data_IF_619171327769
#
_entry.id   IF_619171327769
#
_cell.length_a   1.000
_cell.length_b   1.000
_cell.length_c   1.000
_cell.angle_alpha   90.00
_cell.angle_beta   90.00
_cell.angle_gamma   90.00
#
_symmetry.space_group_name_H-M   'P 1'
#
loop_
_entity.id
_entity.type
_entity.pdbx_description
1 polymer ?
#
# COMPACT_ATOMS: atom_id res chain seq x y z
N UNK A 1 50.20 58.08 33.82
CA UNK A 1 49.49 56.74 33.17
C UNK A 1 47.79 57.38 33.40
N UNK A 2 47.17 57.81 32.51
CA UNK A 2 45.64 58.43 32.53
C UNK A 2 45.26 56.92 32.45
N UNK A 3 44.80 56.23 33.04
CA UNK A 3 43.89 54.70 33.16
C UNK A 3 42.38 55.89 32.25
N UNK A 4 42.41 55.55 31.16
CA UNK A 4 41.65 55.71 30.30
C UNK A 4 40.41 55.40 30.96
N UNK A 5 39.22 55.38 31.67
CA UNK A 5 37.79 54.85 31.93
C UNK A 5 37.33 54.53 30.48
N UNK A 6 37.58 53.86 29.50
CA UNK A 6 37.12 53.51 28.69
C UNK A 6 35.85 52.85 29.36
N UNK A 7 34.63 53.38 29.25
CA UNK A 7 33.50 53.10 29.70
C UNK A 7 32.44 51.41 29.60
N UNK A 8 33.11 51.02 30.59
CA UNK A 8 32.72 49.73 31.32
C UNK A 8 31.53 49.21 30.91
N UNK A 9 30.36 50.15 31.40
CA UNK A 9 29.51 50.61 30.77
C UNK A 9 28.48 50.45 29.08
N UNK A 10 29.48 50.72 28.11
CA UNK A 10 29.42 50.55 26.66
C UNK A 10 29.49 49.28 26.20
N UNK A 11 30.92 48.81 27.18
CA UNK A 11 31.23 47.38 26.84
C UNK A 11 30.42 46.25 27.29
N UNK A 12 29.70 46.50 28.57
CA UNK A 12 28.47 45.72 29.00
C UNK A 12 27.24 45.46 28.47
N UNK A 13 27.05 46.58 27.94
CA UNK A 13 25.98 46.91 26.60
C UNK A 13 26.19 46.10 25.82
N UNK A 14 27.39 46.44 24.43
CA UNK A 14 27.55 45.53 23.36
C UNK A 14 27.76 43.86 23.91
N UNK A 15 28.03 43.36 25.11
CA UNK A 15 28.27 41.92 24.99
C UNK A 15 27.02 41.96 25.82
N UNK A 16 25.87 42.90 25.68
CA UNK A 16 24.83 41.92 26.58
C UNK A 16 23.95 41.86 24.92
N UNK A 17 23.97 43.03 23.81
CA UNK A 17 23.62 42.95 22.73
C UNK A 17 24.27 41.55 21.63
N UNK A 18 25.34 41.76 22.41
CA UNK A 18 26.22 40.26 21.29
C UNK A 18 25.53 38.83 21.48
N UNK A 19 25.48 38.93 23.05
CA UNK A 19 24.97 37.98 24.05
C UNK A 19 23.26 37.63 23.55
N UNK A 20 22.51 38.62 23.00
CA UNK A 20 21.01 38.55 22.87
C UNK A 20 20.82 38.01 21.81
N UNK A 21 21.86 38.54 20.40
CA UNK A 21 22.12 38.09 19.11
C UNK A 21 22.41 36.57 18.83
N UNK A 22 23.10 36.39 20.20
CA UNK A 22 23.60 35.34 20.09
C UNK A 22 22.40 34.01 19.80
N UNK A 23 21.55 34.37 21.29
CA UNK A 23 20.49 33.51 22.00
C UNK A 23 19.63 33.28 20.79
N UNK A 24 19.16 34.50 20.25
CA UNK A 24 18.08 34.75 18.91
C UNK A 24 18.35 33.70 18.00
N UNK A 25 19.91 33.82 17.66
CA UNK A 25 20.39 32.48 16.50
C UNK A 25 20.09 31.56 16.82
N UNK A 26 20.38 31.21 17.93
CA UNK A 26 20.20 29.37 18.67
C UNK A 26 18.66 29.60 18.67
N UNK A 27 17.86 30.37 19.45
CA UNK A 27 16.76 30.24 19.15
C UNK A 27 15.71 29.73 17.55
N UNK A 28 16.37 30.89 16.44
CA UNK A 28 15.76 30.72 15.45
C UNK A 28 16.55 29.45 15.28
N UNK A 29 17.77 28.78 15.28
CA UNK A 29 18.17 27.72 14.33
C UNK A 29 17.39 26.44 15.03
N UNK A 30 16.94 26.58 16.19
CA UNK A 30 16.08 25.34 16.89
C UNK A 30 14.76 25.32 16.38
N UNK A 31 14.12 26.65 16.18
CA UNK A 31 12.88 27.02 15.66
C UNK A 31 12.86 26.01 14.11
N UNK A 32 14.23 26.47 13.62
CA UNK A 32 14.33 26.00 12.29
C UNK A 32 14.22 24.21 12.23
N UNK A 33 15.03 23.88 12.98
CA UNK A 33 14.67 22.29 13.54
C UNK A 33 13.60 21.27 13.70
N UNK A 34 12.83 21.77 14.58
CA UNK A 34 12.01 21.39 15.02
C UNK A 34 10.29 21.96 14.68
N UNK A 35 10.35 22.64 13.59
CA UNK A 35 9.32 22.55 12.56
C UNK A 35 8.72 21.12 11.37
N UNK A 36 10.46 20.96 10.98
CA UNK A 36 10.20 19.87 9.76
C UNK A 36 10.05 18.54 10.34
N UNK A 37 10.33 18.33 11.88
CA UNK A 37 10.04 17.56 12.73
C UNK A 37 8.70 16.91 12.62
N UNK A 38 7.87 17.44 13.02
CA UNK A 38 6.83 17.93 13.50
C UNK A 38 5.60 17.72 12.24
N UNK A 39 6.02 18.16 10.87
CA UNK A 39 5.06 17.78 9.59
C UNK A 39 5.67 16.76 9.07
N UNK A 40 6.99 16.25 9.02
CA UNK A 40 7.53 14.90 8.68
C UNK A 40 6.51 13.83 9.45
N UNK A 41 6.12 14.00 11.13
CA UNK A 41 5.08 13.19 11.69
C UNK A 41 4.49 12.74 11.04
N UNK A 42 3.27 13.83 11.03
CA UNK A 42 1.92 13.73 10.45
C UNK A 42 2.12 13.51 9.54
N UNK A 43 2.11 13.50 8.60
CA UNK A 43 2.44 12.65 7.17
C UNK A 43 2.56 11.09 7.56
N UNK A 44 3.62 10.60 8.17
CA UNK A 44 3.74 9.10 8.48
C UNK A 44 2.63 8.43 9.24
N UNK A 45 2.01 9.23 9.81
CA UNK A 45 0.84 8.72 10.46
C UNK A 45 -0.61 8.33 9.29
N UNK A 46 -0.67 9.05 8.17
CA UNK A 46 -1.23 9.01 7.54
C UNK A 46 -0.97 7.88 6.56
N UNK A 47 0.01 7.55 5.92
CA UNK A 47 0.69 7.02 5.14
C UNK A 47 0.24 5.60 5.84
N UNK A 48 0.61 5.38 7.34
CA UNK A 48 0.60 3.75 8.00
C UNK A 48 -0.83 3.53 8.14
N UNK A 49 -1.34 4.26 8.67
CA UNK A 49 -3.03 3.73 8.31
C UNK A 49 -3.50 3.15 6.94
N UNK A 50 -3.27 4.13 5.82
CA UNK A 50 -3.34 3.86 4.64
C UNK A 50 -2.73 2.24 4.28
N UNK A 51 -1.52 2.19 4.35
CA UNK A 51 -1.27 1.02 4.05
C UNK A 51 -1.67 -0.03 5.05
N UNK A 52 -1.86 0.19 6.15
CA UNK A 52 -2.30 -0.88 7.29
C UNK A 52 -4.13 -1.16 6.49
N UNK A 53 -4.64 0.15 6.56
CA UNK A 53 -6.04 -0.64 5.44
C UNK A 53 -6.30 -1.28 4.28
N UNK A 54 -4.86 -0.54 3.94
CA UNK A 54 -4.63 -2.01 2.43
C UNK A 54 -4.51 -3.38 2.82
N UNK A 55 -3.96 -3.02 3.90
CA UNK A 55 -3.48 -4.79 4.12
C UNK A 55 -4.71 -5.75 4.91
N UNK A 56 -5.06 -5.15 5.26
CA UNK A 56 -6.27 -5.32 6.03
C UNK A 56 -7.24 -5.88 4.63
N UNK A 57 -7.63 -5.02 3.61
CA UNK A 57 -8.52 -5.72 2.31
C UNK A 57 -7.96 -6.65 1.47
N UNK A 58 -6.52 -6.67 1.68
CA UNK A 58 -6.32 -7.59 0.94
C UNK A 58 -6.06 -9.21 1.55
N UNK A 59 -5.82 -9.08 2.78
CA UNK A 59 -6.04 -10.09 3.71
C UNK A 59 -7.85 -10.74 3.54
N UNK A 60 -8.30 -9.68 3.33
CA UNK A 60 -9.90 -10.33 3.43
C UNK A 60 -9.93 -10.86 2.51
N UNK A 61 -9.68 -9.97 1.28
CA UNK A 61 -10.17 -10.47 0.08
C UNK A 61 -9.24 -12.20 -0.47
N UNK A 62 -7.75 -12.12 0.27
CA UNK A 62 -6.92 -13.69 0.00
C UNK A 62 -8.17 -14.58 1.16
N UNK A 63 -8.44 -14.15 2.35
CA UNK A 63 -9.34 -15.16 2.79
C UNK A 63 -10.37 -15.53 2.22
N UNK A 64 -11.27 -14.64 1.67
CA UNK A 64 -12.44 -15.11 0.45
C UNK A 64 -12.45 -15.88 -0.72
N UNK A 65 -11.15 -15.67 -0.78
CA UNK A 65 -10.55 -16.14 -2.45
C UNK A 65 -10.21 -18.09 -2.09
N UNK A 66 -9.58 -18.29 -0.69
CA UNK A 66 -9.14 -19.06 0.16
C UNK A 66 -10.51 -19.81 0.06
N UNK A 67 -11.43 -19.70 0.88
CA UNK A 67 -13.11 -19.68 1.46
C UNK A 67 -13.30 -20.39 0.20
N UNK A 68 -13.75 -19.87 -0.99
CA UNK A 68 -14.08 -20.24 -2.70
C UNK A 68 -13.58 -21.20 -2.72
N UNK A 69 -11.86 -21.20 -3.00
CA UNK A 69 -11.08 -22.34 -3.42
C UNK A 69 -11.54 -23.64 -2.88
N UNK A 70 -11.50 -23.61 -1.80
CA UNK A 70 -11.87 -25.10 -0.36
C UNK A 70 -13.26 -25.32 -0.69
N UNK A 71 -14.36 -24.34 -1.10
CA UNK A 71 -15.36 -24.76 -1.47
C UNK A 71 -15.33 -25.50 -2.69
N UNK A 72 -15.14 -25.30 -3.43
CA UNK A 72 -14.41 -25.64 -5.34
C UNK A 72 -14.01 -27.05 -4.86
N UNK A 73 -13.00 -26.80 -4.12
CA UNK A 73 -12.23 -28.05 -3.75
C UNK A 73 -13.10 -29.11 -3.44
N UNK A 74 -14.03 -28.79 -1.98
CA UNK A 74 -14.59 -29.71 -1.31
C UNK A 74 -15.88 -30.21 -2.17
N UNK A 75 -16.47 -29.99 -3.46
CA UNK A 75 -17.47 -30.27 -4.40
C UNK A 75 -16.92 -30.61 -5.90
N UNK A 76 -16.06 -32.01 -5.54
CA UNK A 76 -15.62 -31.95 -6.89
C UNK A 76 -16.48 -33.08 -8.45
N UNK A 77 -17.74 -32.81 -7.69
CA UNK A 77 -18.75 -33.26 -8.43
C UNK A 77 -19.19 -32.05 -9.17
N UNK A 78 -19.21 -30.79 -8.99
CA UNK A 78 -19.94 -29.69 -9.49
C UNK A 78 -19.02 -29.46 -10.20
N UNK A 79 -17.28 -29.24 -10.03
CA UNK A 79 -16.22 -29.35 -10.65
C UNK A 79 -15.86 -30.04 -11.99
N UNK A 80 -16.58 -31.45 -11.65
CA UNK A 80 -16.46 -32.29 -13.00
C UNK A 80 -17.88 -31.82 -14.05
N UNK A 81 -18.92 -31.22 -13.05
CA UNK A 81 -20.40 -31.00 -14.04
C UNK A 81 -19.36 -29.72 -14.91
N UNK A 82 -19.57 -28.97 -14.33
CA UNK A 82 -18.35 -28.04 -15.03
C UNK A 82 -17.49 -27.71 -16.42
N UNK A 83 -16.46 -28.99 -15.98
CA UNK A 83 -15.61 -29.25 -17.01
C UNK A 83 -16.42 -30.00 -17.99
N UNK A 84 -17.26 -31.07 -17.81
CA UNK A 84 -18.07 -31.78 -18.67
C UNK A 84 -18.59 -30.90 -20.01
N UNK A 85 -19.88 -29.92 -18.98
CA UNK A 85 -20.27 -29.11 -19.55
C UNK A 85 -20.43 -27.94 -19.97
N UNK A 86 -19.02 -27.60 -19.92
CA UNK A 86 -19.00 -25.82 -20.62
C UNK A 86 -18.15 -25.76 -21.17
N UNK A 87 -16.35 -27.11 -20.47
CA UNK A 87 -15.40 -26.90 -21.24
C UNK A 87 -15.23 -27.91 -22.78
N UNK A 88 -16.62 -29.38 -22.50
CA UNK A 88 -16.14 -30.66 -22.59
C UNK A 88 -15.53 -31.25 -23.05
N UNK A 89 -14.77 -31.20 -21.55
CA UNK A 89 -13.36 -32.02 -21.16
C UNK A 89 -14.04 -33.52 -20.43
N UNK A 90 -13.20 -34.60 -20.77
CA UNK A 90 -13.33 -35.96 -20.24
C UNK A 90 -12.36 -36.54 -19.43
N UNK A 91 -12.69 -37.71 -18.58
CA UNK A 91 -11.67 -37.82 -17.85
C UNK A 91 -10.55 -38.99 -19.12
N UNK A 92 -9.07 -39.00 -18.61
CA UNK A 92 -8.33 -39.93 -19.32
C UNK A 92 -8.92 -41.41 -18.94
N UNK A 93 -8.98 -41.67 -20.72
CA UNK A 93 -9.88 -43.13 -20.85
C UNK A 93 -11.34 -42.84 -20.90
N UNK A 94 -12.17 -42.06 -21.10
CA UNK A 94 -13.50 -41.79 -21.66
C UNK A 94 -13.21 -41.48 -23.24
N UNK A 95 -14.38 -42.06 -24.12
CA UNK A 95 -14.53 -41.48 -25.63
C UNK A 95 -15.24 -40.57 -25.10
N UNK A 96 -14.70 -39.15 -26.58
CA UNK A 96 -15.60 -38.19 -26.77
C UNK A 96 -16.58 -38.47 -28.18
N UNK A 97 -18.04 -38.67 -27.76
CA UNK A 97 -18.76 -38.77 -29.41
C UNK A 97 -19.09 -38.12 -29.46
N UNK A 98 -19.04 -36.78 -30.58
CA UNK A 98 -19.42 -35.93 -31.23
C UNK A 98 -20.41 -36.11 -32.23
N UNK A 99 -21.90 -35.62 -32.00
CA UNK A 99 -22.71 -36.14 -33.11
C UNK A 99 -22.32 -34.83 -34.47
N UNK A 100 -22.19 -34.77 -35.67
CA UNK A 100 -22.14 -33.87 -36.49
C UNK A 100 -23.39 -33.96 -37.44
N UNK A 101 -24.27 -33.08 -37.70
CA UNK A 101 -25.26 -33.12 -38.49
C UNK A 101 -24.96 -33.78 -39.64
N UNK A 102 -26.27 -34.68 -40.00
CA UNK A 102 -25.29 -35.07 -41.73
C UNK A 102 -25.57 -33.88 -42.80
N UNK A 103 -24.72 -34.23 -43.51
CA UNK A 103 -23.97 -33.00 -44.54
C UNK A 103 -25.55 -32.53 -45.38
N UNK A 104 -26.01 -31.35 -45.55
CA UNK A 104 -27.38 -30.61 -46.25
C UNK A 104 -27.01 -31.82 -47.50
N UNK A 105 -28.55 -32.61 -47.55
CA UNK A 105 -28.57 -33.40 -49.00
C UNK A 105 -27.92 -35.00 -48.77
N UNK A 106 -28.13 -35.09 -47.69
CA UNK A 106 -27.87 -37.18 -47.65
C UNK A 106 -28.84 -37.80 -47.49
N UNK A 107 -29.88 -38.04 -48.55
CA UNK A 107 -31.00 -38.64 -48.68
C UNK A 107 -30.94 -39.87 -48.07
N UNK A 108 -31.37 -39.64 -47.20
CA UNK A 108 -32.36 -41.00 -46.81
C UNK A 108 -32.70 -42.04 -47.67
N UNK A 109 -32.35 -42.71 -48.42
CA UNK A 109 -32.15 -43.60 -49.59
C UNK A 109 -33.39 -44.93 -48.68
N UNK A 110 -34.67 -44.93 -49.32
CA UNK A 110 -35.45 -45.78 -48.59
C UNK A 110 -34.60 -47.87 -48.67
#
# INVERSE_FOLDING_TARGET
MKDESVDLGIWDKLTRVVVLLLCIAVAITIAYLCVPVIQKNARMRQTNLELETQIQREEEAARQLKASLDALRSDPRAVERLAREKLGYAKPGEVVIRFQEPPPGALVRP
#
